data_IF_764095605770
#
_entry.id   IF_764095605770
#
_cell.length_a   1.000
_cell.length_b   1.000
_cell.length_c   1.000
_cell.angle_alpha   90.00
_cell.angle_beta   90.00
_cell.angle_gamma   90.00
#
_symmetry.space_group_name_H-M   'P 1'
#
loop_
_entity.id
_entity.type
_entity.pdbx_description
1 polymer ?
2 branched ?
3 water ?
#
# COMPACT_ATOMS: atom_id res chain seq x y z
N UNK A 1 -2.10 -10.57 23.77
CA UNK A 1 -1.57 -10.67 22.36
C UNK A 1 -0.38 -11.59 22.37
N UNK A 2 0.29 -11.73 21.23
CA UNK A 2 1.45 -12.64 21.12
C UNK A 2 2.74 -12.07 21.69
N UNK A 3 2.74 -10.79 22.05
CA UNK A 3 3.93 -10.19 22.65
C UNK A 3 3.52 -9.32 23.85
N UNK A 4 4.37 -9.29 24.88
CA UNK A 4 4.15 -8.41 26.01
C UNK A 4 4.27 -6.96 25.56
N UNK A 5 3.31 -6.12 25.98
CA UNK A 5 3.28 -4.69 25.64
C UNK A 5 3.25 -3.86 26.91
N UNK A 6 3.98 -2.75 26.89
CA UNK A 6 4.11 -1.87 28.06
C UNK A 6 3.67 -0.45 27.69
N UNK A 7 3.00 0.28 28.60
CA UNK A 7 2.58 1.65 28.27
C UNK A 7 3.79 2.54 28.00
N UNK A 8 3.66 3.43 27.01
CA UNK A 8 4.74 4.37 26.60
C UNK A 8 4.43 5.81 27.00
N UNK A 9 3.14 6.13 27.06
CA UNK A 9 2.57 7.40 27.53
C UNK A 9 1.22 6.89 28.06
N UNK A 10 0.70 7.50 29.12
CA UNK A 10 -0.60 7.12 29.66
C UNK A 10 -1.71 7.24 28.62
N UNK A 11 -2.78 6.41 28.74
CA UNK A 11 -3.86 6.44 27.74
C UNK A 11 -4.69 7.72 27.77
N UNK A 12 -5.31 8.03 26.64
CA UNK A 12 -6.42 8.94 26.65
C UNK A 12 -7.68 8.11 26.82
N UNK A 13 -8.35 8.25 27.96
CA UNK A 13 -9.52 7.46 28.27
C UNK A 13 -10.77 8.30 27.98
N UNK A 14 -11.70 7.67 27.28
CA UNK A 14 -12.94 8.30 26.79
C UNK A 14 -12.71 9.70 26.23
N UNK A 15 -11.80 9.83 25.24
CA UNK A 15 -11.53 11.18 24.72
C UNK A 15 -12.76 11.66 23.96
N UNK A 16 -13.12 12.94 24.10
CA UNK A 16 -14.34 13.43 23.42
C UNK A 16 -14.02 13.75 21.95
N UNK A 17 -14.85 13.25 21.05
CA UNK A 17 -14.67 13.50 19.61
C UNK A 17 -15.34 14.84 19.14
N UNK A 18 -14.61 15.65 18.35
CA UNK A 18 -13.27 15.54 17.81
C UNK A 18 -12.19 15.75 18.88
N UNK A 19 -11.12 14.95 18.81
CA UNK A 19 -10.08 14.94 19.85
C UNK A 19 -8.77 15.32 19.19
N UNK A 20 -8.00 16.19 19.82
CA UNK A 20 -6.65 16.50 19.39
C UNK A 20 -5.81 16.53 20.62
N UNK A 21 -4.70 15.79 20.63
CA UNK A 21 -3.82 15.75 21.80
C UNK A 21 -2.40 15.31 21.48
N UNK A 22 -1.46 15.54 22.43
CA UNK A 22 -0.05 15.17 22.17
C UNK A 22 0.28 13.68 22.04
N UNK A 23 1.25 13.40 21.19
CA UNK A 23 1.93 12.14 21.20
C UNK A 23 3.28 12.57 21.80
N UNK A 24 3.41 12.35 23.10
CA UNK A 24 4.48 12.96 23.90
C UNK A 24 5.83 12.44 23.45
N UNK A 25 6.69 13.36 23.01
CA UNK A 25 8.02 13.02 22.54
C UNK A 25 8.04 12.60 21.08
N UNK A 26 6.88 12.59 20.43
CA UNK A 26 6.81 12.26 19.01
C UNK A 26 6.72 10.76 18.77
N UNK A 27 6.30 10.35 17.57
CA UNK A 27 6.25 8.92 17.23
C UNK A 27 7.64 8.32 17.25
N UNK A 28 7.72 7.06 17.71
CA UNK A 28 8.96 6.33 17.86
C UNK A 28 8.83 4.98 17.14
N UNK A 29 9.92 4.50 16.55
CA UNK A 29 9.93 3.17 15.96
C UNK A 29 9.45 2.17 17.01
N UNK A 30 8.53 1.30 16.63
CA UNK A 30 8.08 0.28 17.59
C UNK A 30 6.89 0.71 18.43
N UNK A 31 6.48 1.97 18.33
CA UNK A 31 5.31 2.42 19.09
C UNK A 31 4.05 1.86 18.44
N UNK A 32 3.13 1.37 19.27
CA UNK A 32 1.80 0.99 18.81
C UNK A 32 0.78 1.93 19.40
N UNK A 33 0.01 2.62 18.53
CA UNK A 33 -1.06 3.52 18.96
C UNK A 33 -2.39 2.82 18.69
N UNK A 34 -3.11 2.49 19.75
CA UNK A 34 -4.34 1.70 19.58
C UNK A 34 -5.57 2.51 19.94
N UNK A 35 -6.54 2.53 19.05
CA UNK A 35 -7.83 3.15 19.29
C UNK A 35 -8.89 2.06 19.47
N UNK A 36 -9.54 2.09 20.63
CA UNK A 36 -10.63 1.18 20.93
C UNK A 36 -11.90 2.01 20.90
N UNK A 37 -12.89 1.62 20.11
CA UNK A 37 -14.06 2.48 19.99
C UNK A 37 -15.25 1.85 19.31
N UNK A 38 -16.17 2.70 18.84
CA UNK A 38 -17.34 2.23 18.14
C UNK A 38 -17.62 3.16 16.96
N UNK A 39 -17.83 2.58 15.79
CA UNK A 39 -18.31 3.32 14.62
C UNK A 39 -19.80 3.64 14.85
N UNK A 40 -20.20 4.89 14.64
CA UNK A 40 -21.60 5.29 14.79
C UNK A 40 -22.51 4.52 13.83
N UNK A 41 -23.78 4.39 14.18
CA UNK A 41 -24.72 3.53 13.44
C UNK A 41 -24.95 3.99 12.02
N UNK A 42 -24.86 5.28 11.77
CA UNK A 42 -24.99 5.75 10.39
C UNK A 42 -23.76 6.56 9.97
N UNK A 43 -22.58 6.03 10.27
CA UNK A 43 -21.35 6.70 9.89
C UNK A 43 -21.27 7.07 8.39
N UNK A 44 -20.77 8.26 8.11
CA UNK A 44 -20.38 8.62 6.75
C UNK A 44 -18.86 8.53 6.62
N UNK A 45 -18.13 9.19 7.50
CA UNK A 45 -16.67 9.13 7.48
C UNK A 45 -16.10 9.29 8.87
N UNK A 46 -14.87 8.84 9.07
CA UNK A 46 -14.10 9.33 10.23
C UNK A 46 -12.63 9.49 9.87
N UNK A 47 -11.86 10.19 10.71
CA UNK A 47 -10.51 10.52 10.34
C UNK A 47 -9.59 10.32 11.53
N UNK A 48 -8.44 9.69 11.30
CA UNK A 48 -7.36 9.70 12.32
C UNK A 48 -6.17 10.37 11.68
N UNK A 49 -5.70 11.47 12.27
CA UNK A 49 -4.57 12.21 11.67
C UNK A 49 -3.39 12.11 12.59
N UNK A 50 -2.24 11.73 12.05
CA UNK A 50 -0.98 11.82 12.79
C UNK A 50 -0.27 13.00 12.22
N UNK A 51 -0.12 14.05 13.01
CA UNK A 51 0.32 15.32 12.47
C UNK A 51 1.40 16.02 13.28
N UNK A 52 2.01 17.02 12.64
CA UNK A 52 3.07 17.84 13.20
C UNK A 52 2.45 19.17 13.62
N UNK A 53 2.30 19.36 14.93
CA UNK A 53 1.64 20.50 15.57
C UNK A 53 0.09 20.49 15.49
N UNK A 54 -0.50 21.42 16.23
CA UNK A 54 -1.96 21.63 16.28
C UNK A 54 -2.59 22.05 14.93
N UNK A 55 -1.74 22.57 14.04
CA UNK A 55 -2.17 23.29 12.84
C UNK A 55 -2.95 22.47 11.82
N UNK A 56 -2.48 21.27 11.50
CA UNK A 56 -3.18 20.47 10.49
C UNK A 56 -2.67 20.61 9.09
N UNK A 57 -1.71 21.52 8.89
CA UNK A 57 -1.10 21.75 7.58
C UNK A 57 -0.14 20.65 7.17
N UNK A 58 0.47 20.02 8.17
CA UNK A 58 1.39 18.94 7.94
C UNK A 58 0.94 17.67 8.67
N UNK A 59 0.35 16.76 7.89
CA UNK A 59 -0.18 15.48 8.38
C UNK A 59 0.67 14.36 7.77
N UNK A 60 1.53 13.75 8.58
CA UNK A 60 2.37 12.64 8.04
C UNK A 60 1.47 11.52 7.50
N UNK A 61 0.40 11.21 8.22
CA UNK A 61 -0.44 10.05 7.91
C UNK A 61 -1.86 10.40 8.29
N UNK A 62 -2.70 10.47 7.24
CA UNK A 62 -4.14 10.73 7.26
C UNK A 62 -4.81 9.40 6.98
N UNK A 63 -5.56 8.87 7.94
CA UNK A 63 -6.25 7.57 7.77
C UNK A 63 -7.78 7.83 7.79
N UNK A 64 -8.47 7.57 6.69
CA UNK A 64 -9.84 8.12 6.47
C UNK A 64 -10.83 7.10 5.88
N UNK A 65 -11.42 6.26 6.73
CA UNK A 65 -12.54 5.42 6.32
C UNK A 65 -13.75 6.22 5.83
N UNK A 66 -14.28 5.81 4.68
CA UNK A 66 -15.43 6.44 4.04
C UNK A 66 -16.49 5.37 3.77
N UNK A 67 -17.65 5.51 4.41
CA UNK A 67 -18.75 4.59 4.21
C UNK A 67 -19.58 5.07 3.02
N UNK A 68 -18.94 5.00 1.85
CA UNK A 68 -19.42 5.59 0.61
C UNK A 68 -18.95 4.68 -0.52
N UNK A 69 -19.76 4.54 -1.57
CA UNK A 69 -19.35 3.81 -2.76
C UNK A 69 -18.93 2.34 -2.49
N UNK A 70 -19.67 1.70 -1.60
CA UNK A 70 -19.39 0.33 -1.20
C UNK A 70 -18.50 0.21 0.01
N UNK A 71 -17.92 1.31 0.47
CA UNK A 71 -16.95 1.28 1.60
C UNK A 71 -15.48 1.20 1.14
N UNK A 72 -14.69 2.20 1.53
CA UNK A 72 -13.25 2.25 1.24
C UNK A 72 -12.48 3.12 2.22
N UNK A 73 -11.16 2.92 2.30
CA UNK A 73 -10.37 3.73 3.20
C UNK A 73 -9.30 4.47 2.42
N UNK A 74 -9.18 5.76 2.69
CA UNK A 74 -8.22 6.65 2.06
C UNK A 74 -7.03 6.84 3.05
N UNK A 75 -5.81 6.62 2.54
CA UNK A 75 -4.55 6.96 3.22
C UNK A 75 -3.81 8.05 2.41
N UNK A 76 -3.33 9.07 3.09
CA UNK A 76 -2.63 10.17 2.41
C UNK A 76 -1.75 10.94 3.39
N UNK A 77 -1.01 11.91 2.85
CA UNK A 77 -0.11 12.77 3.59
C UNK A 77 -0.42 14.19 3.11
N UNK A 78 -0.41 15.12 4.05
CA UNK A 78 -0.56 16.55 3.74
C UNK A 78 0.75 17.24 4.07
N UNK A 79 1.25 18.02 3.11
CA UNK A 79 2.50 18.77 3.27
C UNK A 79 2.27 20.22 2.92
N UNK A 80 2.57 21.13 3.85
CA UNK A 80 2.34 22.54 3.61
C UNK A 80 0.94 22.82 3.11
N UNK A 81 -0.07 22.15 3.71
CA UNK A 81 -1.49 22.29 3.33
C UNK A 81 -1.91 21.56 2.05
N UNK A 82 -0.98 20.86 1.40
CA UNK A 82 -1.29 20.14 0.13
C UNK A 82 -1.38 18.63 0.28
N UNK A 83 -2.50 18.05 -0.19
CA UNK A 83 -2.68 16.59 -0.17
C UNK A 83 -1.79 15.95 -1.26
N UNK A 84 -1.17 14.82 -0.92
CA UNK A 84 -0.38 14.06 -1.89
C UNK A 84 -1.28 13.08 -2.63
N UNK A 85 -0.69 12.09 -3.34
CA UNK A 85 -1.51 11.08 -3.99
C UNK A 85 -2.17 10.07 -3.05
N UNK A 86 -3.47 9.88 -3.21
CA UNK A 86 -4.25 9.03 -2.30
C UNK A 86 -3.93 7.58 -2.57
N UNK A 87 -3.82 6.81 -1.48
CA UNK A 87 -3.77 5.35 -1.55
C UNK A 87 -5.13 4.85 -1.03
N UNK A 88 -5.93 4.25 -1.91
CA UNK A 88 -7.27 3.79 -1.51
C UNK A 88 -7.35 2.28 -1.45
N UNK A 89 -7.67 1.74 -0.29
CA UNK A 89 -8.00 0.31 -0.17
C UNK A 89 -9.49 0.15 -0.28
N UNK A 90 -9.93 -0.59 -1.29
CA UNK A 90 -11.36 -0.63 -1.65
C UNK A 90 -12.04 -1.75 -0.88
N UNK A 91 -12.06 -1.55 0.44
CA UNK A 91 -12.59 -2.50 1.39
C UNK A 91 -12.91 -1.71 2.66
N UNK A 92 -13.97 -2.08 3.38
CA UNK A 92 -14.38 -1.43 4.62
C UNK A 92 -14.31 -2.41 5.80
N UNK A 93 -13.25 -2.32 6.64
CA UNK A 93 -13.05 -3.28 7.74
C UNK A 93 -13.83 -2.93 9.01
N UNK A 94 -14.43 -1.74 9.03
CA UNK A 94 -15.27 -1.27 10.15
C UNK A 94 -16.73 -1.59 9.82
N UNK A 95 -17.52 -1.92 10.84
CA UNK A 95 -18.98 -2.07 10.64
C UNK A 95 -19.69 -0.95 11.39
N UNK A 96 -20.67 -0.33 10.76
CA UNK A 96 -21.50 0.70 11.40
C UNK A 96 -22.19 0.17 12.67
N UNK A 97 -22.13 0.95 13.74
CA UNK A 97 -22.70 0.60 15.04
C UNK A 97 -21.94 -0.41 15.87
N UNK A 98 -20.76 -0.83 15.41
CA UNK A 98 -20.05 -1.96 16.01
C UNK A 98 -18.70 -1.54 16.59
N UNK A 99 -18.28 -2.17 17.72
CA UNK A 99 -16.96 -1.84 18.27
C UNK A 99 -15.85 -2.22 17.30
N UNK A 100 -14.70 -1.55 17.44
CA UNK A 100 -13.53 -1.86 16.64
C UNK A 100 -12.27 -1.67 17.50
N UNK A 101 -11.17 -2.30 17.10
CA UNK A 101 -9.86 -1.99 17.62
C UNK A 101 -9.02 -1.58 16.41
N UNK A 102 -8.40 -0.42 16.48
CA UNK A 102 -7.62 0.09 15.38
C UNK A 102 -6.22 0.38 15.88
N UNK A 103 -5.24 -0.29 15.31
CA UNK A 103 -3.91 -0.26 15.87
C UNK A 103 -2.89 0.17 14.81
N UNK A 104 -2.16 1.23 15.09
CA UNK A 104 -1.12 1.77 14.20
C UNK A 104 0.25 1.40 14.75
N UNK A 105 1.01 0.61 13.99
CA UNK A 105 2.35 0.27 14.43
C UNK A 105 3.36 1.06 13.63
N UNK A 106 4.22 1.78 14.33
CA UNK A 106 5.25 2.58 13.65
C UNK A 106 6.44 1.66 13.42
N UNK A 107 6.74 1.39 12.15
CA UNK A 107 7.92 0.63 11.74
C UNK A 107 8.90 1.56 11.00
N UNK A 108 10.14 1.10 10.80
CA UNK A 108 11.14 1.99 10.25
C UNK A 108 10.73 2.60 8.90
N UNK A 109 10.13 1.82 8.01
CA UNK A 109 9.83 2.35 6.68
C UNK A 109 8.33 2.54 6.38
N UNK A 110 7.47 2.04 7.27
CA UNK A 110 6.02 2.14 7.03
C UNK A 110 5.25 2.12 8.34
N UNK A 111 3.99 2.55 8.29
CA UNK A 111 3.05 2.24 9.34
C UNK A 111 2.43 0.91 8.92
N UNK A 112 2.15 0.06 9.90
CA UNK A 112 1.28 -1.09 9.66
C UNK A 112 -0.02 -0.83 10.39
N UNK A 113 -1.14 -1.00 9.70
CA UNK A 113 -2.42 -0.77 10.35
C UNK A 113 -3.18 -2.08 10.52
N UNK A 114 -3.55 -2.41 11.77
CA UNK A 114 -4.39 -3.59 12.09
C UNK A 114 -5.80 -3.13 12.44
N UNK A 115 -6.79 -3.88 11.96
CA UNK A 115 -8.17 -3.59 12.33
C UNK A 115 -8.76 -4.89 12.87
N UNK A 116 -9.22 -4.85 14.13
CA UNK A 116 -9.76 -6.02 14.79
C UNK A 116 -8.77 -7.15 14.73
N UNK A 117 -7.51 -6.80 14.97
CA UNK A 117 -6.38 -7.72 15.13
C UNK A 117 -5.93 -8.40 13.83
N UNK A 118 -6.47 -7.94 12.69
CA UNK A 118 -6.04 -8.42 11.37
C UNK A 118 -5.35 -7.30 10.60
N UNK A 119 -4.26 -7.62 9.89
CA UNK A 119 -3.59 -6.62 9.05
C UNK A 119 -4.60 -6.03 8.08
N UNK A 120 -4.59 -4.70 7.93
CA UNK A 120 -5.53 -4.08 7.00
C UNK A 120 -4.76 -3.37 5.88
N UNK A 121 -3.86 -2.44 6.22
CA UNK A 121 -3.02 -1.75 5.19
C UNK A 121 -1.65 -1.41 5.71
N UNK A 122 -0.72 -1.23 4.77
CA UNK A 122 0.57 -0.63 5.06
C UNK A 122 0.61 0.76 4.45
N UNK A 123 1.40 1.66 5.04
CA UNK A 123 1.53 3.01 4.50
C UNK A 123 2.96 3.45 4.67
N UNK A 124 3.65 3.60 3.54
CA UNK A 124 5.07 3.95 3.52
C UNK A 124 5.22 5.36 4.03
N UNK A 125 6.21 5.60 4.88
CA UNK A 125 6.48 6.96 5.38
C UNK A 125 6.91 7.86 4.26
N UNK A 126 6.20 8.95 4.08
CA UNK A 126 6.60 9.95 3.07
C UNK A 126 7.43 11.08 3.67
N UNK A 127 7.31 11.25 4.97
CA UNK A 127 8.06 12.26 5.74
C UNK A 127 8.47 11.51 7.00
N UNK A 128 9.55 11.97 7.70
CA UNK A 128 9.96 11.27 8.94
C UNK A 128 8.83 11.28 10.00
N UNK A 129 8.55 10.11 10.59
CA UNK A 129 7.41 9.98 11.48
C UNK A 129 7.68 10.67 12.81
N UNK A 130 8.96 10.89 13.10
CA UNK A 130 9.31 11.45 14.39
C UNK A 130 8.86 12.92 14.55
N UNK A 131 8.58 13.60 13.45
CA UNK A 131 8.02 14.96 13.51
C UNK A 131 6.55 15.00 13.97
N UNK A 132 5.88 13.85 13.94
CA UNK A 132 4.51 13.73 14.42
C UNK A 132 4.47 13.79 15.94
N UNK A 133 3.85 14.84 16.47
CA UNK A 133 3.73 15.01 17.93
C UNK A 133 2.29 15.17 18.37
N UNK A 134 1.37 14.96 17.44
CA UNK A 134 -0.02 15.31 17.68
C UNK A 134 -0.89 14.26 16.99
N UNK A 135 -1.91 13.80 17.70
CA UNK A 135 -2.95 12.97 17.08
C UNK A 135 -4.30 13.74 17.04
N UNK A 136 -5.02 13.67 15.94
CA UNK A 136 -6.32 14.30 15.80
C UNK A 136 -7.32 13.29 15.29
N UNK A 137 -8.39 13.05 16.05
CA UNK A 137 -9.42 12.06 15.67
C UNK A 137 -10.73 12.78 15.56
N UNK A 138 -11.40 12.59 14.43
CA UNK A 138 -12.70 13.27 14.22
C UNK A 138 -13.67 12.37 13.47
N UNK A 139 -14.96 12.70 13.56
CA UNK A 139 -15.92 12.11 12.60
C UNK A 139 -16.86 11.15 13.30
N UNK A 140 -17.35 10.17 12.56
CA UNK A 140 -18.52 9.41 13.01
C UNK A 140 -18.11 8.18 13.83
N UNK A 141 -17.58 8.45 15.03
CA UNK A 141 -17.07 7.39 15.94
C UNK A 141 -17.08 7.91 17.38
N UNK A 142 -16.89 7.00 18.34
CA UNK A 142 -16.55 7.36 19.73
C UNK A 142 -15.44 6.43 20.15
N UNK A 143 -14.68 6.83 21.16
CA UNK A 143 -13.56 6.03 21.63
C UNK A 143 -13.67 5.70 23.11
N UNK A 144 -13.43 4.44 23.51
CA UNK A 144 -13.24 4.14 24.93
C UNK A 144 -11.82 4.52 25.38
N UNK A 145 -10.84 4.33 24.51
CA UNK A 145 -9.48 4.77 24.84
C UNK A 145 -8.58 4.84 23.63
N UNK A 146 -7.45 5.53 23.82
CA UNK A 146 -6.29 5.45 22.96
C UNK A 146 -5.14 5.07 23.86
N UNK A 147 -4.45 3.98 23.53
CA UNK A 147 -3.24 3.60 24.25
C UNK A 147 -2.00 3.77 23.40
N UNK A 148 -0.87 3.88 24.08
CA UNK A 148 0.44 4.02 23.44
C UNK A 148 1.30 2.99 24.14
N UNK A 149 1.77 1.98 23.40
CA UNK A 149 2.53 0.84 23.93
C UNK A 149 3.74 0.50 23.06
N UNK A 150 4.74 -0.12 23.70
CA UNK A 150 5.93 -0.67 23.02
C UNK A 150 6.23 -2.07 23.55
N UNK A 151 6.98 -2.85 22.78
CA UNK A 151 7.51 -4.15 23.23
C UNK A 151 8.66 -4.03 24.23
N UNK A 152 9.33 -2.87 24.26
CA UNK A 152 10.23 -2.42 25.36
C UNK A 152 10.66 -3.45 26.41
N UNK B 1 23.19 0.77 -11.12
CA UNK B 1 22.40 1.34 -9.98
C UNK B 1 23.14 1.28 -8.66
N UNK B 2 22.40 1.44 -7.57
CA UNK B 2 22.99 1.49 -6.23
C UNK B 2 23.33 0.12 -5.64
N UNK B 3 22.85 -0.95 -6.29
CA UNK B 3 23.15 -2.35 -5.89
C UNK B 3 23.78 -3.10 -7.04
N UNK B 4 24.79 -3.92 -6.76
CA UNK B 4 25.31 -4.87 -7.78
C UNK B 4 24.21 -5.88 -8.13
N UNK B 5 23.96 -6.05 -9.43
CA UNK B 5 22.95 -6.99 -9.89
C UNK B 5 23.53 -8.06 -10.81
N UNK B 6 22.99 -9.27 -10.68
CA UNK B 6 23.42 -10.43 -11.44
C UNK B 6 22.25 -11.00 -12.20
N UNK B 7 22.50 -11.45 -13.44
CA UNK B 7 21.44 -12.09 -14.20
C UNK B 7 20.84 -13.29 -13.46
N UNK B 8 19.52 -13.43 -13.55
CA UNK B 8 18.88 -14.68 -13.19
C UNK B 8 18.74 -15.36 -14.53
N UNK B 9 17.51 -15.56 -15.02
CA UNK B 9 17.32 -16.11 -16.36
C UNK B 9 17.64 -15.07 -17.42
N UNK B 10 17.61 -15.49 -18.69
CA UNK B 10 17.87 -14.59 -19.80
C UNK B 10 16.61 -13.77 -20.19
N UNK B 11 16.82 -12.57 -20.76
CA UNK B 11 15.73 -11.64 -21.11
C UNK B 11 14.74 -12.07 -22.19
N UNK B 12 13.51 -11.58 -22.07
CA UNK B 12 12.60 -11.63 -23.19
C UNK B 12 12.77 -10.36 -24.02
N UNK B 13 13.03 -10.52 -25.32
CA UNK B 13 13.38 -9.38 -26.20
C UNK B 13 12.27 -9.12 -27.19
N UNK B 14 11.92 -7.84 -27.32
CA UNK B 14 10.73 -7.42 -28.06
C UNK B 14 9.58 -8.41 -27.93
N UNK B 15 9.24 -8.81 -26.68
CA UNK B 15 8.17 -9.79 -26.54
C UNK B 15 6.90 -9.20 -27.06
N UNK B 16 6.21 -9.92 -27.94
CA UNK B 16 4.97 -9.40 -28.53
C UNK B 16 3.83 -9.51 -27.51
N UNK B 17 2.97 -8.49 -27.53
CA UNK B 17 1.86 -8.33 -26.59
C UNK B 17 0.55 -8.77 -27.24
N UNK B 18 -0.25 -9.60 -26.54
CA UNK B 18 -0.02 -10.13 -25.17
C UNK B 18 1.07 -11.21 -25.05
N UNK B 19 1.89 -11.08 -24.02
CA UNK B 19 3.00 -11.99 -23.77
C UNK B 19 2.71 -12.81 -22.51
N UNK B 20 2.94 -14.11 -22.60
CA UNK B 20 2.98 -14.99 -21.40
C UNK B 20 4.27 -15.80 -21.42
N UNK B 21 4.97 -15.84 -20.29
CA UNK B 21 6.22 -16.58 -20.24
C UNK B 21 6.66 -16.98 -18.85
N UNK B 22 7.57 -17.96 -18.76
CA UNK B 22 7.96 -18.48 -17.47
C UNK B 22 8.87 -17.56 -16.69
N UNK B 23 8.69 -17.56 -15.38
CA UNK B 23 9.66 -17.01 -14.46
C UNK B 23 10.41 -18.22 -13.87
N UNK B 24 11.65 -18.40 -14.30
CA UNK B 24 12.34 -19.70 -14.16
C UNK B 24 12.78 -19.94 -12.76
N UNK B 25 12.22 -20.96 -12.13
CA UNK B 25 12.48 -21.26 -10.75
C UNK B 25 11.51 -20.55 -9.80
N UNK B 26 10.65 -19.71 -10.34
CA UNK B 26 9.70 -18.92 -9.52
C UNK B 26 10.28 -17.61 -8.98
N UNK B 27 9.40 -16.70 -8.54
CA UNK B 27 9.86 -15.47 -7.91
C UNK B 27 10.70 -15.82 -6.67
N UNK B 28 11.74 -15.02 -6.40
CA UNK B 28 12.59 -15.24 -5.23
C UNK B 28 12.90 -13.88 -4.59
N UNK B 29 13.07 -13.86 -3.27
CA UNK B 29 13.43 -12.63 -2.56
C UNK B 29 14.67 -12.05 -3.22
N UNK B 30 14.71 -10.73 -3.40
CA UNK B 30 15.87 -10.08 -4.03
C UNK B 30 15.85 -10.06 -5.54
N UNK B 31 14.84 -10.69 -6.16
CA UNK B 31 14.69 -10.67 -7.61
C UNK B 31 14.10 -9.33 -8.12
N UNK B 32 14.61 -8.83 -9.24
CA UNK B 32 14.10 -7.60 -9.87
C UNK B 32 13.63 -7.93 -11.26
N UNK B 33 12.37 -7.63 -11.56
CA UNK B 33 11.86 -7.87 -12.90
C UNK B 33 11.58 -6.52 -13.53
N UNK B 34 12.29 -6.21 -14.61
CA UNK B 34 12.21 -4.90 -15.23
C UNK B 34 11.63 -5.03 -16.59
N UNK B 35 10.58 -4.27 -16.85
CA UNK B 35 9.98 -4.13 -18.19
C UNK B 35 10.34 -2.77 -18.75
N UNK B 36 10.82 -2.76 -19.99
CA UNK B 36 11.14 -1.54 -20.70
C UNK B 36 10.20 -1.49 -21.90
N UNK B 37 9.43 -0.43 -22.01
CA UNK B 37 8.45 -0.41 -23.08
C UNK B 37 7.93 0.98 -23.31
N UNK B 38 6.81 1.04 -24.04
CA UNK B 38 6.16 2.30 -24.38
C UNK B 38 4.66 2.15 -24.17
N UNK B 39 4.10 3.10 -23.42
CA UNK B 39 2.65 3.22 -23.31
C UNK B 39 2.16 3.68 -24.68
N UNK B 40 1.15 2.99 -25.21
CA UNK B 40 0.57 3.38 -26.51
C UNK B 40 -0.12 4.75 -26.48
N UNK B 41 -0.16 5.44 -27.62
CA UNK B 41 -0.63 6.83 -27.67
C UNK B 41 -2.10 7.03 -27.25
N UNK B 42 -2.94 6.01 -27.43
CA UNK B 42 -4.34 6.11 -27.03
C UNK B 42 -4.73 5.02 -26.02
N UNK B 43 -3.75 4.70 -25.18
CA UNK B 43 -3.88 3.70 -24.12
C UNK B 43 -5.03 3.99 -23.20
N UNK B 44 -5.82 2.95 -22.91
CA UNK B 44 -6.88 3.00 -21.89
C UNK B 44 -6.40 2.31 -20.62
N UNK B 45 -5.91 1.08 -20.77
CA UNK B 45 -5.38 0.26 -19.67
C UNK B 45 -4.28 -0.66 -20.17
N UNK B 46 -3.42 -1.09 -19.25
CA UNK B 46 -2.56 -2.22 -19.51
C UNK B 46 -2.39 -3.07 -18.24
N UNK B 47 -1.84 -4.28 -18.39
CA UNK B 47 -1.81 -5.27 -17.31
C UNK B 47 -0.48 -6.02 -17.25
N UNK B 48 0.09 -6.08 -16.05
CA UNK B 48 1.17 -7.01 -15.73
C UNK B 48 0.71 -7.95 -14.62
N UNK B 49 0.73 -9.25 -14.90
CA UNK B 49 0.25 -10.25 -13.96
C UNK B 49 1.43 -11.14 -13.60
N UNK B 50 1.68 -11.31 -12.30
CA UNK B 50 2.59 -12.32 -11.80
C UNK B 50 1.71 -13.42 -11.28
N UNK B 51 1.72 -14.55 -11.98
CA UNK B 51 0.73 -15.61 -11.70
C UNK B 51 1.32 -17.01 -11.50
N UNK B 52 0.49 -17.89 -10.94
CA UNK B 52 0.81 -19.29 -10.69
C UNK B 52 0.13 -20.09 -11.78
N UNK B 53 0.92 -20.62 -12.73
CA UNK B 53 0.40 -21.32 -13.89
C UNK B 53 -0.26 -20.43 -14.95
N UNK B 54 -0.78 -21.07 -15.98
CA UNK B 54 -1.08 -20.37 -17.22
C UNK B 54 -2.51 -19.85 -17.27
N UNK B 55 -3.43 -20.39 -16.46
CA UNK B 55 -4.85 -20.02 -16.73
C UNK B 55 -5.32 -18.70 -16.14
N UNK B 56 -4.49 -18.09 -15.28
CA UNK B 56 -4.82 -16.80 -14.67
C UNK B 56 -5.87 -16.83 -13.57
N UNK B 57 -6.22 -18.01 -13.09
CA UNK B 57 -7.08 -18.18 -11.92
C UNK B 57 -6.41 -17.70 -10.65
N UNK B 58 -5.09 -17.86 -10.60
CA UNK B 58 -4.28 -17.49 -9.42
C UNK B 58 -3.18 -16.49 -9.79
N UNK B 59 -3.43 -15.21 -9.50
CA UNK B 59 -2.52 -14.10 -9.83
C UNK B 59 -2.12 -13.50 -8.49
N UNK B 60 -0.87 -13.71 -8.11
CA UNK B 60 -0.33 -13.18 -6.84
C UNK B 60 -0.34 -11.66 -6.85
N UNK B 61 -0.01 -11.07 -8.01
CA UNK B 61 0.08 -9.62 -8.13
C UNK B 61 -0.36 -9.21 -9.52
N UNK B 62 -1.47 -8.49 -9.56
CA UNK B 62 -2.03 -7.89 -10.77
C UNK B 62 -1.77 -6.38 -10.68
N UNK B 63 -1.10 -5.83 -11.70
CA UNK B 63 -0.69 -4.44 -11.70
C UNK B 63 -1.29 -3.82 -12.94
N UNK B 64 -2.20 -2.89 -12.73
CA UNK B 64 -3.15 -2.48 -13.80
C UNK B 64 -3.35 -0.95 -13.85
N UNK B 65 -2.46 -0.23 -14.57
CA UNK B 65 -2.69 1.19 -14.82
C UNK B 65 -3.91 1.41 -15.68
N UNK B 66 -4.66 2.45 -15.35
CA UNK B 66 -5.91 2.78 -16.01
C UNK B 66 -5.93 4.25 -16.31
N UNK B 67 -5.91 4.62 -17.59
CA UNK B 67 -5.94 6.02 -18.01
C UNK B 67 -7.37 6.46 -18.08
N UNK B 68 -8.01 6.48 -16.90
CA UNK B 68 -9.42 6.75 -16.75
C UNK B 68 -9.59 7.58 -15.49
N UNK B 69 -10.66 8.39 -15.43
CA UNK B 69 -11.01 9.21 -14.24
C UNK B 69 -9.79 9.96 -13.67
N UNK B 70 -8.95 10.46 -14.56
CA UNK B 70 -7.79 11.23 -14.16
C UNK B 70 -6.50 10.43 -14.14
N UNK B 71 -6.61 9.10 -14.09
CA UNK B 71 -5.43 8.24 -14.10
C UNK B 71 -5.14 7.69 -12.71
N UNK B 72 -5.11 6.38 -12.61
CA UNK B 72 -4.86 5.70 -11.35
C UNK B 72 -4.37 4.29 -11.64
N UNK B 73 -3.80 3.62 -10.65
CA UNK B 73 -3.30 2.26 -10.87
C UNK B 73 -3.95 1.27 -9.88
N UNK B 74 -4.52 0.19 -10.40
CA UNK B 74 -5.11 -0.82 -9.54
C UNK B 74 -4.10 -1.96 -9.29
N UNK B 75 -3.92 -2.33 -8.03
CA UNK B 75 -3.15 -3.50 -7.66
C UNK B 75 -4.06 -4.50 -6.95
N UNK B 76 -3.95 -5.79 -7.25
CA UNK B 76 -4.89 -6.75 -6.65
C UNK B 76 -4.33 -8.14 -6.78
N UNK B 77 -5.06 -9.11 -6.20
CA UNK B 77 -4.64 -10.51 -6.21
C UNK B 77 -5.86 -11.30 -6.62
N UNK B 78 -5.67 -12.31 -7.46
CA UNK B 78 -6.75 -13.26 -7.81
C UNK B 78 -6.40 -14.63 -7.22
N UNK B 79 -7.38 -15.24 -6.53
CA UNK B 79 -7.22 -16.58 -5.90
C UNK B 79 -8.38 -17.48 -6.25
N UNK B 80 -8.08 -18.64 -6.82
CA UNK B 80 -9.11 -19.56 -7.32
C UNK B 80 -10.17 -18.89 -8.22
N UNK B 81 -9.74 -17.88 -8.98
CA UNK B 81 -10.61 -17.16 -9.90
C UNK B 81 -11.25 -15.93 -9.28
N UNK B 82 -11.05 -15.72 -7.99
CA UNK B 82 -11.72 -14.62 -7.28
C UNK B 82 -10.78 -13.44 -7.02
N UNK B 83 -11.22 -12.23 -7.39
CA UNK B 83 -10.43 -11.05 -7.13
C UNK B 83 -10.57 -10.66 -5.66
N UNK B 84 -9.49 -10.29 -5.01
CA UNK B 84 -9.56 -9.70 -3.67
C UNK B 84 -9.87 -8.21 -3.61
N UNK B 85 -9.62 -7.58 -2.45
CA UNK B 85 -9.86 -6.12 -2.34
C UNK B 85 -8.79 -5.29 -3.06
N UNK B 86 -9.23 -4.40 -3.96
CA UNK B 86 -8.28 -3.60 -4.74
C UNK B 86 -7.54 -2.59 -3.88
N UNK B 87 -6.29 -2.30 -4.26
CA UNK B 87 -5.50 -1.19 -3.69
C UNK B 87 -5.24 -0.23 -4.82
N UNK B 88 -5.83 0.97 -4.74
CA UNK B 88 -5.77 1.91 -5.85
C UNK B 88 -4.86 3.08 -5.48
N UNK B 89 -3.79 3.28 -6.24
CA UNK B 89 -2.95 4.44 -6.06
C UNK B 89 -3.44 5.48 -7.05
N UNK B 90 -3.89 6.61 -6.50
CA UNK B 90 -4.59 7.61 -7.27
C UNK B 90 -3.62 8.56 -7.94
N UNK B 91 -2.83 7.98 -8.84
CA UNK B 91 -1.77 8.70 -9.52
C UNK B 91 -1.40 7.87 -10.73
N UNK B 92 -1.11 8.55 -11.85
CA UNK B 92 -0.67 7.89 -13.07
C UNK B 92 0.80 8.24 -13.40
N UNK B 93 1.71 7.27 -13.18
CA UNK B 93 3.13 7.48 -13.43
C UNK B 93 3.58 7.24 -14.87
N UNK B 94 2.70 6.74 -15.73
CA UNK B 94 2.99 6.54 -17.15
C UNK B 94 2.34 7.68 -17.96
N UNK B 95 2.80 7.92 -19.18
CA UNK B 95 2.23 8.95 -20.05
C UNK B 95 1.95 8.28 -21.39
N UNK B 96 0.78 8.56 -21.96
CA UNK B 96 0.41 7.96 -23.25
C UNK B 96 1.47 8.32 -24.29
N UNK B 97 1.94 7.32 -25.03
CA UNK B 97 2.88 7.52 -26.12
C UNK B 97 4.33 7.50 -25.67
N UNK B 98 4.58 7.47 -24.37
CA UNK B 98 5.95 7.66 -23.86
C UNK B 98 6.64 6.39 -23.38
N UNK B 99 7.98 6.33 -23.55
CA UNK B 99 8.68 5.19 -22.95
C UNK B 99 8.62 5.16 -21.43
N UNK B 100 8.78 3.97 -20.86
CA UNK B 100 8.84 3.81 -19.41
C UNK B 100 9.79 2.65 -19.05
N UNK B 101 10.30 2.67 -17.83
CA UNK B 101 10.92 1.53 -17.23
C UNK B 101 10.08 1.18 -16.01
N UNK B 102 9.68 -0.09 -15.91
CA UNK B 102 8.84 -0.53 -14.80
C UNK B 102 9.56 -1.70 -14.16
N UNK B 103 9.96 -1.52 -12.91
CA UNK B 103 10.72 -2.51 -12.21
C UNK B 103 9.99 -3.03 -10.97
N UNK B 104 9.90 -4.35 -10.88
CA UNK B 104 9.24 -5.03 -9.76
C UNK B 104 10.30 -5.71 -8.93
N UNK B 105 10.46 -5.28 -7.69
CA UNK B 105 11.38 -5.93 -6.77
C UNK B 105 10.65 -6.76 -5.72
N UNK B 106 11.01 -8.05 -5.65
CA UNK B 106 10.47 -8.99 -4.68
C UNK B 106 11.25 -8.91 -3.35
N UNK B 107 10.57 -8.48 -2.31
CA UNK B 107 11.13 -8.58 -0.96
C UNK B 107 10.34 -9.60 -0.17
N UNK B 108 10.84 -9.90 1.02
CA UNK B 108 10.27 -10.88 1.92
C UNK B 108 8.77 -10.65 2.14
N UNK B 109 8.39 -9.42 2.51
CA UNK B 109 6.98 -9.10 2.86
C UNK B 109 6.12 -8.37 1.79
N UNK B 110 6.77 -7.85 0.75
CA UNK B 110 6.09 -7.07 -0.27
C UNK B 110 6.85 -7.06 -1.59
N UNK B 111 6.14 -6.68 -2.64
CA UNK B 111 6.74 -6.16 -3.86
C UNK B 111 6.96 -4.68 -3.66
N UNK B 112 8.05 -4.15 -4.22
CA UNK B 112 8.21 -2.73 -4.40
C UNK B 112 8.23 -2.46 -5.90
N UNK B 113 7.49 -1.46 -6.33
CA UNK B 113 7.36 -1.16 -7.75
C UNK B 113 7.96 0.22 -8.05
N UNK B 114 8.97 0.29 -8.93
CA UNK B 114 9.49 1.59 -9.39
C UNK B 114 9.06 1.83 -10.81
N UNK B 115 8.75 3.08 -11.11
CA UNK B 115 8.45 3.50 -12.48
C UNK B 115 9.40 4.63 -12.82
N UNK B 116 10.12 4.48 -13.92
CA UNK B 116 11.14 5.45 -14.33
C UNK B 116 12.09 5.77 -13.17
N UNK B 117 12.48 4.72 -12.45
CA UNK B 117 13.50 4.80 -11.41
C UNK B 117 12.99 5.26 -10.05
N UNK B 118 11.75 5.75 -10.01
CA UNK B 118 11.21 6.26 -8.78
C UNK B 118 10.18 5.32 -8.16
N UNK B 119 10.26 5.17 -6.86
CA UNK B 119 9.29 4.36 -6.11
C UNK B 119 7.91 4.83 -6.47
N UNK B 120 7.04 3.87 -6.75
CA UNK B 120 5.65 4.22 -7.10
C UNK B 120 4.67 3.65 -6.10
N UNK B 121 4.80 2.35 -5.82
CA UNK B 121 3.87 1.68 -4.96
C UNK B 121 4.51 0.46 -4.31
N UNK B 122 4.08 0.16 -3.08
CA UNK B 122 4.35 -1.12 -2.45
C UNK B 122 3.10 -2.00 -2.44
N UNK B 123 3.29 -3.32 -2.49
CA UNK B 123 2.17 -4.25 -2.44
C UNK B 123 2.55 -5.44 -1.55
N UNK B 124 1.84 -5.58 -0.42
CA UNK B 124 2.10 -6.68 0.51
C UNK B 124 1.70 -7.99 -0.11
N UNK B 125 2.56 -9.01 0.02
CA UNK B 125 2.27 -10.35 -0.50
C UNK B 125 1.02 -10.86 0.20
N UNK B 126 0.04 -11.35 -0.58
CA UNK B 126 -1.13 -11.97 0.03
C UNK B 126 -1.03 -13.49 -0.04
N UNK B 127 -0.37 -13.98 -1.08
CA UNK B 127 -0.12 -15.42 -1.30
C UNK B 127 1.42 -15.62 -1.44
N UNK B 128 1.92 -16.87 -1.31
CA UNK B 128 3.38 -17.11 -1.47
C UNK B 128 3.92 -16.72 -2.84
N UNK B 129 4.95 -15.87 -2.84
CA UNK B 129 5.54 -15.40 -4.11
C UNK B 129 6.31 -16.52 -4.82
N UNK B 130 6.82 -17.48 -4.06
CA UNK B 130 7.65 -18.53 -4.70
C UNK B 130 6.84 -19.42 -5.68
N UNK B 131 5.52 -19.44 -5.48
CA UNK B 131 4.59 -20.19 -6.36
C UNK B 131 4.27 -19.47 -7.70
N UNK B 132 4.71 -18.23 -7.84
CA UNK B 132 4.54 -17.51 -9.09
C UNK B 132 5.64 -18.00 -10.06
N UNK B 133 5.23 -18.55 -11.18
CA UNK B 133 6.16 -19.12 -12.15
C UNK B 133 5.91 -18.56 -13.54
N UNK B 134 5.08 -17.52 -13.63
CA UNK B 134 4.63 -17.03 -14.92
C UNK B 134 4.41 -15.54 -14.85
N UNK B 135 4.80 -14.83 -15.90
CA UNK B 135 4.46 -13.41 -16.05
C UNK B 135 3.57 -13.31 -17.29
N UNK B 136 2.50 -12.52 -17.18
CA UNK B 136 1.64 -12.23 -18.32
C UNK B 136 1.42 -10.72 -18.48
N UNK B 137 1.77 -10.20 -19.66
CA UNK B 137 1.64 -8.78 -19.97
C UNK B 137 0.67 -8.57 -21.14
N UNK B 138 -0.30 -7.68 -20.97
CA UNK B 138 -1.28 -7.44 -21.99
C UNK B 138 -1.77 -6.00 -22.01
N UNK B 139 -2.49 -5.64 -23.07
CA UNK B 139 -3.09 -4.30 -23.18
C UNK B 139 -2.30 -3.30 -24.01
N UNK B 140 -2.50 -2.02 -23.72
CA UNK B 140 -2.03 -0.90 -24.54
C UNK B 140 -0.58 -0.46 -24.28
N UNK B 141 0.36 -1.38 -24.45
CA UNK B 141 1.79 -1.05 -24.37
C UNK B 141 2.53 -1.84 -25.45
N UNK B 142 3.79 -1.50 -25.68
CA UNK B 142 4.71 -2.41 -26.33
C UNK B 142 5.94 -2.51 -25.46
N UNK B 143 6.75 -3.54 -25.65
CA UNK B 143 7.91 -3.76 -24.78
C UNK B 143 9.10 -4.14 -25.58
N UNK B 144 10.27 -3.64 -25.17
CA UNK B 144 11.52 -3.97 -25.84
C UNK B 144 12.29 -5.02 -25.08
N UNK B 145 12.17 -5.02 -23.75
CA UNK B 145 12.76 -6.07 -22.90
C UNK B 145 11.98 -6.37 -21.61
N UNK B 146 12.07 -7.62 -21.16
CA UNK B 146 11.83 -7.97 -19.77
C UNK B 146 13.13 -8.58 -19.29
N UNK B 147 13.76 -8.01 -18.27
CA UNK B 147 14.97 -8.63 -17.73
C UNK B 147 14.69 -9.14 -16.33
N UNK B 148 15.54 -10.06 -15.87
CA UNK B 148 15.43 -10.69 -14.55
C UNK B 148 16.80 -10.64 -13.90
N UNK B 149 16.89 -9.99 -12.75
CA UNK B 149 18.18 -9.83 -12.08
C UNK B 149 18.02 -10.04 -10.61
N UNK B 150 19.12 -10.41 -9.94
CA UNK B 150 19.11 -10.53 -8.51
C UNK B 150 20.28 -9.79 -7.85
N UNK B 151 20.07 -9.26 -6.64
CA UNK B 151 21.19 -8.73 -5.83
C UNK B 151 21.96 -9.82 -5.08
N UNK B 152 21.39 -11.03 -5.04
CA UNK B 152 21.97 -12.12 -4.25
C UNK B 152 23.14 -12.80 -4.98
N UNK B 153 24.30 -12.84 -4.31
CA UNK B 153 25.55 -13.37 -4.87
C UNK B 153 25.60 -14.91 -4.99
X LIG C 1 -10.79 14.72 -4.81
X LIG C 1 -10.46 13.36 -4.22
X LIG C 1 -10.99 13.38 -2.77
X LIG C 1 -10.44 14.59 -2.00
X LIG C 1 -10.71 15.88 -2.84
X LIG C 1 -10.24 17.20 -2.23
X LIG C 1 -10.39 11.54 -5.91
X LIG C 1 -11.19 10.48 -6.63
X LIG C 1 -11.06 12.32 -5.04
X LIG C 1 -10.40 14.75 -6.15
X LIG C 1 -10.72 12.20 -2.06
X LIG C 1 -11.08 14.64 -0.75
X LIG C 1 -10.08 15.70 -4.09
X LIG C 1 -8.86 17.10 -1.99
X LIG C 1 -9.17 11.63 -6.13
X LIG C 2 -10.18 14.95 0.31
X LIG C 2 -11.05 15.20 1.55
X LIG C 2 -10.21 15.42 2.79
X LIG C 2 -9.11 14.34 2.90
X LIG C 2 -8.36 14.17 1.57
X LIG C 2 -7.29 13.08 1.59
X LIG C 2 -11.86 16.34 1.41
X LIG C 2 -11.07 15.36 3.90
X LIG C 2 -9.73 13.15 3.29
X LIG C 2 -9.28 13.87 0.53
X LIG C 2 -6.84 12.88 0.28
X LIG D 1 -15.63 -3.18 -10.24
X LIG D 1 -14.28 -2.62 -9.77
X LIG D 1 -13.37 -2.84 -10.96
X LIG D 1 -13.37 -4.32 -11.34
X LIG D 1 -14.83 -4.84 -11.46
X LIG D 1 -15.03 -6.27 -11.96
X LIG D 1 -14.48 -0.83 -8.12
X LIG D 1 -14.83 0.63 -7.89
X LIG D 1 -14.39 -1.22 -9.40
X LIG D 1 -16.69 -2.68 -9.48
X LIG D 1 -12.07 -2.35 -10.70
X LIG D 1 -12.70 -4.42 -12.56
X LIG D 1 -15.51 -4.59 -10.24
X LIG D 1 -14.22 -7.16 -11.23
X LIG D 1 -14.27 -1.59 -7.17
X LIG D 2 -11.74 -5.48 -12.58
X LIG D 2 -11.22 -5.61 -14.03
X LIG D 2 -10.17 -6.71 -14.10
X LIG D 2 -9.09 -6.48 -13.04
X LIG D 2 -9.72 -6.30 -11.67
X LIG D 2 -8.77 -6.06 -10.49
X LIG D 2 -12.26 -5.80 -14.99
X LIG D 2 -9.61 -6.59 -15.39
X LIG D 2 -8.41 -5.29 -13.38
X LIG D 2 -10.65 -5.24 -11.71
X LIG D 2 -9.56 -5.95 -9.32
#
# INVERSE_FOLDING_TARGET
>A
GSMALFSAQSPYINPIIPFTGPIQGGLQEGLQVTLQGTTKSFAQRFVVNFQNSFNGNDIAFHFNPRFEEGGYVVCNTKQNGQWGPEERKMQMPFQKGMPFELCFLVQRSEFKVMVNKKFFVQYQHRVPYHLVDTIAVSGCLKLSFITFQTQNFRPAHQA
>B
GSMALFSAQSPYINPIIPFTGPIQGGLQEGLQVTLQGTTKSFAQRFVVNFQNSFNGNDIAFHFNPRFEEGGYVVCNTKQNGQWGPEERKMQMPFQKGMPFELCFLVQRSEFKVMVNKKFFVQYQHRVPYHLVDTIAVSGCLKLSFITFQTQNFRPAHQA
>C hetero
1 NAG C1 C2 C3 C4 C5 C6 C7 C8 N2 O1 O3 O4 O5 O6 O7
2 GAL C1 C2 C3 C4 C5 C6 O2 O3 O4 O5 O6
>D hetero
1 NAG C1 C2 C3 C4 C5 C6 C7 C8 N2 O1 O3 O4 O5 O6 O7
2 GAL C1 C2 C3 C4 C5 C6 O2 O3 O4 O5 O6
#
